data_IF_629499375076
#
_entry.id   IF_629499375076
#
_cell.length_a   1.000
_cell.length_b   1.000
_cell.length_c   1.000
_cell.angle_alpha   90.00
_cell.angle_beta   90.00
_cell.angle_gamma   90.00
#
_symmetry.space_group_name_H-M   'P 1'
#
loop_
_entity.id
_entity.type
_entity.pdbx_description
1 polymer ?
#
# COMPACT_ATOMS: atom_id res chain seq x y z
N UNK A 1 -6.28 5.27 -21.06
CA UNK A 1 -6.54 4.78 -19.31
C UNK A 1 -5.33 4.54 -18.42
N UNK A 2 -5.45 4.92 -17.49
CA UNK A 2 -3.91 5.22 -16.71
C UNK A 2 -3.90 4.55 -15.70
N UNK A 3 -3.31 3.08 -16.04
CA UNK A 3 -3.01 2.11 -15.30
C UNK A 3 -2.28 2.30 -14.04
N UNK A 4 -2.97 2.05 -12.61
CA UNK A 4 -2.17 2.82 -11.59
C UNK A 4 -2.11 1.26 -10.63
N UNK A 5 -1.14 1.16 -9.93
CA UNK A 5 -0.92 0.37 -8.44
C UNK A 5 -2.19 1.08 -7.61
N UNK A 6 -2.70 0.33 -6.33
CA UNK A 6 -3.77 0.57 -5.15
C UNK A 6 -2.99 1.71 -4.42
N UNK A 7 -2.08 1.98 -4.14
CA UNK A 7 -1.05 2.81 -3.49
C UNK A 7 -0.87 4.01 -4.11
N UNK A 8 -0.91 4.24 -5.59
CA UNK A 8 -0.76 5.42 -6.61
C UNK A 8 -2.23 6.08 -6.90
N UNK A 9 -2.74 5.29 -6.30
CA UNK A 9 -4.25 5.44 -6.93
C UNK A 9 -4.74 6.43 -5.09
N UNK A 10 -4.71 5.49 -4.23
CA UNK A 10 -4.84 6.25 -3.45
C UNK A 10 -4.04 7.59 -2.65
N UNK A 11 -2.64 7.99 -3.05
CA UNK A 11 -1.88 8.95 -3.71
C UNK A 11 -2.94 10.18 -4.37
N UNK A 12 -3.17 9.27 -5.34
CA UNK A 12 -4.04 10.16 -6.24
C UNK A 12 -5.30 10.95 -5.56
N UNK A 13 -6.17 10.18 -4.92
CA UNK A 13 -7.09 10.44 -4.31
C UNK A 13 -6.86 11.40 -3.25
N UNK A 14 -5.80 11.24 -2.60
CA UNK A 14 -5.77 12.10 -1.72
C UNK A 14 -5.30 13.50 -1.93
N UNK A 15 -4.43 13.66 -3.28
CA UNK A 15 -4.20 14.94 -3.55
C UNK A 15 -5.26 15.28 -4.21
N UNK A 16 -6.07 14.85 -5.10
CA UNK A 16 -7.62 15.40 -5.30
C UNK A 16 -8.69 15.95 -4.32
N UNK A 17 -8.09 15.60 -3.25
CA UNK A 17 -8.80 15.89 -1.76
C UNK A 17 -8.44 17.31 -1.42
N UNK A 18 -7.48 17.32 -1.71
CA UNK A 18 -6.92 18.53 -1.50
C UNK A 18 -7.55 19.90 -2.32
N UNK A 19 -7.64 19.69 -3.32
CA UNK A 19 -8.34 21.11 -3.42
C UNK A 19 -9.79 20.87 -3.44
N UNK A 20 -10.59 20.02 -3.25
CA UNK A 20 -11.76 20.06 -2.71
C UNK A 20 -11.84 20.51 -1.14
N UNK A 21 -10.51 20.42 -0.14
CA UNK A 21 -10.70 20.96 0.96
C UNK A 21 -10.15 22.63 1.07
N UNK A 22 -9.01 22.76 0.17
CA UNK A 22 -8.82 24.39 -0.28
C UNK A 22 -9.84 25.49 -0.70
N UNK A 23 -11.22 24.85 -1.04
CA UNK A 23 -12.45 25.21 -1.54
C UNK A 23 -12.29 25.93 -0.89
N UNK A 24 -12.80 24.61 0.13
CA UNK A 24 -14.09 24.63 1.56
C UNK A 24 -13.29 25.74 2.88
N UNK A 25 -12.33 25.42 2.83
CA UNK A 25 -11.61 25.88 4.20
C UNK A 25 -11.11 27.24 3.61
N UNK A 26 -10.30 27.55 2.85
CA UNK A 26 -10.16 28.80 2.44
C UNK A 26 -10.93 29.65 1.69
N UNK A 27 -10.85 31.32 1.67
CA UNK A 27 -11.71 32.43 0.80
C UNK A 27 -11.06 32.89 -0.39
N UNK A 28 -9.47 32.61 0.01
CA UNK A 28 -8.32 33.13 -0.60
C UNK A 28 -7.94 32.62 -2.13
N UNK A 29 -8.05 33.45 -3.28
CA UNK A 29 -8.00 32.76 -4.28
C UNK A 29 -6.86 32.10 -5.06
N UNK A 30 -5.60 33.29 -4.45
CA UNK A 30 -4.34 32.63 -4.45
C UNK A 30 -4.04 31.34 -3.67
N UNK A 31 -4.56 31.34 -2.63
CA UNK A 31 -4.29 29.79 -1.91
C UNK A 31 -4.45 28.98 -3.00
N UNK A 32 -6.02 28.67 -2.84
CA UNK A 32 -6.51 27.77 -3.79
C UNK A 32 -5.74 27.23 -5.00
N UNK A 33 -4.99 28.61 -5.50
CA UNK A 33 -4.61 28.31 -7.15
C UNK A 33 -3.21 27.64 -6.59
N UNK A 34 -2.52 28.13 -5.66
CA UNK A 34 -1.07 27.54 -5.17
C UNK A 34 -0.89 25.73 -4.79
N UNK A 35 -2.59 25.76 -3.84
CA UNK A 35 -2.65 24.20 -3.72
C UNK A 35 -3.06 22.87 -5.03
N UNK A 36 -3.74 24.20 -5.71
CA UNK A 36 -3.60 23.93 -7.13
C UNK A 36 -2.60 23.00 -8.31
N UNK A 37 -1.91 24.01 -8.28
CA UNK A 37 -0.49 24.02 -8.73
C UNK A 37 0.56 22.71 -7.52
N UNK A 38 0.46 23.12 -6.79
CA UNK A 38 1.37 21.61 -5.89
C UNK A 38 0.56 20.36 -5.91
N UNK A 39 -0.77 20.65 -6.09
CA UNK A 39 -1.40 18.75 -6.36
C UNK A 39 -0.86 18.82 -7.58
N UNK A 40 -0.88 19.50 -8.80
CA UNK A 40 -0.75 19.18 -10.37
C UNK A 40 0.88 18.57 -10.20
N UNK A 41 1.52 19.52 -9.61
CA UNK A 41 3.21 18.99 -9.39
C UNK A 41 3.33 17.68 -9.05
N UNK A 42 2.85 17.50 -7.60
CA UNK A 42 2.90 16.27 -6.68
C UNK A 42 2.33 14.84 -7.64
N UNK A 43 1.46 14.82 -8.55
CA UNK A 43 0.59 14.18 -9.21
C UNK A 43 1.40 13.91 -11.01
N UNK A 44 2.55 14.83 -11.18
CA UNK A 44 3.10 14.26 -12.01
C UNK A 44 4.36 13.99 -11.79
N UNK A 45 5.18 14.24 -10.32
CA UNK A 45 6.31 13.59 -9.97
C UNK A 45 6.07 11.93 -10.10
N UNK A 46 4.77 11.75 -9.09
CA UNK A 46 4.46 10.33 -8.82
C UNK A 46 3.22 9.48 -9.63
N UNK A 47 3.13 9.95 -10.75
CA UNK A 47 2.24 9.36 -11.68
C UNK A 47 2.79 9.49 -13.01
N UNK A 48 3.40 8.51 -13.43
CA UNK A 48 3.73 8.59 -14.72
C UNK A 48 2.00 8.86 -16.16
N UNK A 49 2.60 9.69 -16.77
CA UNK A 49 2.13 10.11 -18.12
C UNK A 49 0.52 10.67 -16.98
N UNK A 50 0.69 11.29 -16.20
CA UNK A 50 -0.64 11.71 -15.44
C UNK A 50 -0.43 13.46 -16.22
N UNK A 51 0.70 14.08 -16.06
CA UNK A 51 0.86 15.10 -17.07
C UNK A 51 0.10 15.12 -18.29
N UNK A 52 0.46 14.51 -18.97
CA UNK A 52 0.18 14.30 -20.45
C UNK A 52 -1.00 14.14 -20.70
N UNK A 53 -2.17 13.56 -19.56
CA UNK A 53 -3.52 13.19 -19.74
C UNK A 53 -4.37 14.41 -19.19
N UNK A 54 -3.65 15.22 -18.27
CA UNK A 54 -4.41 15.58 -17.42
C UNK A 54 -4.06 17.37 -17.32
N UNK A 55 -2.88 17.80 -18.36
CA UNK A 55 -2.42 19.01 -18.07
C UNK A 55 -3.42 20.00 -18.11
N UNK A 56 -3.90 19.93 -19.85
CA UNK A 56 -5.31 21.11 -19.92
C UNK A 56 -5.92 21.23 -18.85
N UNK A 57 -6.56 20.04 -18.26
CA UNK A 57 -7.82 20.23 -17.83
C UNK A 57 -7.62 20.96 -16.03
N UNK A 58 -6.27 20.69 -15.58
CA UNK A 58 -5.62 21.80 -14.48
C UNK A 58 -5.48 22.66 -14.83
N UNK A 59 -4.70 23.54 -15.60
CA UNK A 59 -4.86 24.46 -16.78
C UNK A 59 -5.90 25.50 -16.46
N UNK A 60 -7.06 24.92 -17.35
CA UNK A 60 -8.46 25.17 -17.12
C UNK A 60 -9.26 25.53 -16.04
N UNK A 61 -9.29 24.63 -14.85
CA UNK A 61 -9.78 24.75 -13.41
C UNK A 61 -9.10 25.96 -12.62
N UNK A 62 -9.87 26.60 -12.97
CA UNK A 62 -9.85 28.29 -12.22
C UNK A 62 -9.83 28.09 -10.74
N UNK A 63 -10.54 27.25 -10.07
CA UNK A 63 -10.78 27.03 -8.68
C UNK A 63 -11.80 28.11 -8.26
N UNK A 64 -12.74 28.57 -9.29
CA UNK A 64 -13.81 29.49 -9.25
C UNK A 64 -14.92 28.98 -8.09
N UNK A 65 -15.70 27.07 -8.20
CA UNK A 65 -16.52 26.98 -7.88
C UNK A 65 -16.42 25.50 -7.44
N UNK A 66 -16.58 24.87 -6.47
CA UNK A 66 -16.92 23.78 -5.91
C UNK A 66 -17.05 22.44 -6.95
N UNK A 67 -18.29 22.75 -8.20
CA UNK A 67 -18.59 21.95 -9.03
C UNK A 67 -17.33 21.93 -10.07
N UNK A 68 -17.00 23.36 -10.59
CA UNK A 68 -15.64 22.72 -11.11
C UNK A 68 -14.72 21.42 -10.94
N UNK A 69 -14.21 22.02 -9.51
CA UNK A 69 -13.50 21.14 -8.72
C UNK A 69 -13.92 19.56 -8.58
N UNK A 70 -15.39 19.16 -8.15
CA UNK A 70 -15.74 18.05 -8.63
C UNK A 70 -15.85 17.86 -10.04
N UNK A 71 -15.95 18.21 -10.65
CA UNK A 71 -16.22 18.07 -12.36
C UNK A 71 -14.70 17.29 -12.75
N UNK A 72 -13.96 18.33 -12.16
CA UNK A 72 -12.29 17.93 -12.96
C UNK A 72 -11.76 16.46 -11.83
N UNK A 73 -12.04 16.30 -10.72
CA UNK A 73 -11.95 14.95 -9.79
C UNK A 73 -12.81 13.95 -10.66
N UNK A 74 -13.58 14.42 -11.10
CA UNK A 74 -14.64 13.27 -11.44
C UNK A 74 -14.10 12.41 -12.73
N UNK A 75 -13.50 13.48 -13.78
CA UNK A 75 -12.52 13.23 -14.69
C UNK A 75 -11.35 12.60 -14.71
N UNK A 76 -10.61 13.16 -13.74
CA UNK A 76 -9.87 12.19 -13.29
C UNK A 76 -10.28 10.74 -12.88
N UNK A 77 -10.49 10.82 -12.10
CA UNK A 77 -11.19 9.08 -11.35
C UNK A 77 -11.56 8.40 -12.65
N UNK A 78 -12.51 8.63 -13.63
CA UNK A 78 -12.90 7.93 -14.26
C UNK A 78 -11.68 7.68 -15.58
N UNK A 79 -10.44 8.24 -15.76
CA UNK A 79 -9.54 7.85 -16.79
C UNK A 79 -8.71 6.40 -15.83
N UNK A 80 -9.05 6.43 -14.92
CA UNK A 80 -8.17 5.31 -14.50
C UNK A 80 -8.62 4.06 -13.91
N UNK A 81 -7.68 3.19 -14.15
CA UNK A 81 -7.78 1.60 -13.97
C UNK A 81 -6.81 1.59 -12.97
N UNK A 82 -7.28 0.45 -11.80
CA UNK A 82 -6.44 -0.05 -10.75
C UNK A 82 -5.85 -1.67 -11.12
N UNK A 83 -4.39 -1.41 -11.19
CA UNK A 83 -3.90 -3.16 -11.79
C UNK A 83 -4.25 -3.64 -10.61
N UNK A 84 -4.64 -5.22 -10.12
CA UNK A 84 -4.92 -5.91 -9.69
C UNK A 84 -3.31 -6.96 -9.40
N UNK A 85 -3.29 -7.20 -8.00
CA UNK A 85 -1.88 -8.14 -7.68
C UNK A 85 -2.41 -9.58 -8.17
N UNK A 86 -1.26 -10.11 -8.81
CA UNK A 86 -1.34 -10.91 -9.62
C UNK A 86 -1.31 -12.20 -9.08
N UNK A 87 -2.21 -13.80 -9.20
CA UNK A 87 -2.09 -14.59 -8.94
C UNK A 87 -1.24 -15.04 -8.77
N UNK A 88 -0.96 -16.09 -7.55
CA UNK A 88 0.93 -16.59 -7.20
C UNK A 88 0.43 -18.63 -7.10
N UNK A 89 1.37 -18.85 -7.84
CA UNK A 89 1.44 -20.60 -8.04
C UNK A 89 1.86 -20.95 -6.12
N UNK A 90 1.93 -22.17 -5.92
CA UNK A 90 2.35 -23.20 -4.93
C UNK A 90 3.44 -22.88 -4.42
N UNK A 91 4.42 -23.28 -5.61
CA UNK A 91 5.48 -23.41 -5.96
C UNK A 91 6.08 -22.11 -5.70
N UNK A 92 5.84 -21.04 -5.60
CA UNK A 92 6.39 -19.76 -6.17
C UNK A 92 6.04 -19.35 -4.64
N UNK A 93 4.91 -19.26 -3.74
CA UNK A 93 4.14 -19.50 -2.37
C UNK A 93 5.12 -19.85 -1.28
N UNK A 94 5.46 -21.06 -1.79
CA UNK A 94 5.80 -21.66 -1.13
C UNK A 94 7.95 -21.33 -0.96
N UNK A 95 8.23 -20.86 -2.25
CA UNK A 95 9.36 -20.18 -2.24
C UNK A 95 9.64 -19.00 -1.28
N UNK A 96 8.53 -17.89 -1.84
CA UNK A 96 8.57 -16.91 -0.65
C UNK A 96 8.41 -16.87 0.73
N UNK A 97 7.12 -17.56 1.26
CA UNK A 97 6.62 -17.63 2.02
C UNK A 97 7.00 -19.05 3.09
N UNK A 98 7.85 -19.86 2.35
CA UNK A 98 8.26 -21.09 3.18
C UNK A 98 7.29 -22.24 3.93
N UNK A 99 5.70 -21.87 3.20
CA UNK A 99 4.44 -22.45 3.81
C UNK A 99 4.71 -23.83 3.12
N UNK A 100 4.34 -24.67 3.82
CA UNK A 100 4.47 -25.97 3.45
C UNK A 100 2.80 -27.00 3.62
N UNK A 101 2.04 -27.91 3.20
CA UNK A 101 0.92 -28.81 3.37
C UNK A 101 -0.30 -27.61 3.61
N UNK A 102 -0.97 -27.99 4.09
CA UNK A 102 -2.34 -27.42 4.77
C UNK A 102 -2.37 -26.33 4.33
N UNK A 103 -1.17 -25.25 5.02
CA UNK A 103 -1.48 -23.79 5.37
C UNK A 103 -0.82 -23.41 3.92
N UNK A 104 0.02 -23.65 3.48
CA UNK A 104 0.13 -23.40 1.80
C UNK A 104 -1.08 -23.56 0.49
N UNK A 105 -1.41 -24.56 0.92
CA UNK A 105 -3.02 -24.74 0.04
C UNK A 105 -4.09 -23.86 0.62
N UNK A 106 -4.28 -23.60 1.46
CA UNK A 106 -5.36 -22.67 2.21
C UNK A 106 -5.19 -21.37 1.86
N UNK A 107 -3.64 -21.14 2.16
CA UNK A 107 -3.14 -19.57 1.74
C UNK A 107 -3.61 -19.36 -0.05
N UNK A 108 -2.65 -20.20 -0.30
CA UNK A 108 -2.73 -19.73 -2.54
C UNK A 108 -4.20 -19.36 -2.22
N UNK A 109 -5.30 -20.79 -2.18
CA UNK A 109 -6.56 -20.28 -2.70
C UNK A 109 -7.33 -19.15 -2.08
N UNK A 110 -6.70 -18.89 -1.05
CA UNK A 110 -7.99 -17.71 -0.43
C UNK A 110 -7.01 -16.19 -0.90
N UNK A 111 -5.44 -16.42 -1.12
CA UNK A 111 -5.11 -14.85 -2.07
C UNK A 111 -5.84 -14.93 -3.41
N UNK A 112 -5.42 -15.99 -4.02
CA UNK A 112 -5.81 -15.81 -5.62
C UNK A 112 -7.63 -15.59 -5.70
N UNK A 113 -8.22 -16.00 -4.81
CA UNK A 113 -9.85 -15.43 -4.54
C UNK A 113 -9.93 -14.15 -4.43
N UNK A 114 -9.23 -13.54 -3.50
CA UNK A 114 -9.02 -12.08 -3.39
C UNK A 114 -9.06 -11.26 -4.03
N UNK A 115 -7.16 -11.31 -5.02
CA UNK A 115 -6.86 -10.89 -5.78
C UNK A 115 -7.44 -10.54 -7.03
N UNK A 116 -8.78 -11.42 -7.57
CA UNK A 116 -9.31 -11.08 -8.96
C UNK A 116 -10.51 -10.49 -8.69
N UNK A 117 -10.76 -9.91 -7.32
CA UNK A 117 -12.07 -9.10 -6.88
C UNK A 117 -11.53 -8.20 -5.91
N UNK A 118 -10.26 -7.37 -5.45
CA UNK A 118 -10.30 -6.78 -4.63
C UNK A 118 -8.90 -5.88 -5.00
N UNK A 119 -8.60 -4.48 -5.51
CA UNK A 119 -7.38 -3.71 -5.38
C UNK A 119 -6.82 -3.67 -4.12
N UNK A 120 -5.72 -4.25 -4.66
CA UNK A 120 -4.52 -4.49 -3.29
C UNK A 120 -2.95 -3.83 -3.51
N UNK A 121 -2.50 -3.27 -2.62
CA UNK A 121 -1.11 -3.12 -2.39
C UNK A 121 -0.73 -4.39 -2.04
N UNK A 122 -1.34 -4.94 -0.61
CA UNK A 122 -0.55 -6.33 -0.40
C UNK A 122 -1.95 -7.03 0.24
N UNK A 123 -1.97 -8.28 0.75
CA UNK A 123 -2.44 -9.18 1.34
C UNK A 123 -2.20 -10.16 2.41
N UNK A 124 -2.99 -10.10 3.36
CA UNK A 124 -2.10 -10.67 4.68
C UNK A 124 -3.58 -11.36 5.07
N UNK A 125 -3.26 -12.47 6.00
CA UNK A 125 -3.94 -13.55 6.64
C UNK A 125 -3.52 -13.98 8.01
N UNK A 126 -4.23 -14.70 8.89
CA UNK A 126 -3.45 -15.30 10.12
C UNK A 126 -3.94 -16.94 9.76
N UNK A 127 -2.97 -18.06 9.40
CA UNK A 127 -3.38 -19.05 9.18
C UNK A 127 -2.41 -19.95 10.42
N UNK A 128 -2.96 -20.79 11.36
CA UNK A 128 -2.38 -21.19 12.77
C UNK A 128 -1.15 -20.65 13.49
N UNK A 129 -1.85 -19.28 14.04
CA UNK A 129 -1.67 -18.84 14.76
C UNK A 129 0.03 -17.72 13.93
N UNK A 130 -0.09 -17.74 12.82
CA UNK A 130 1.11 -16.90 12.08
C UNK A 130 -0.34 -15.94 11.22
N UNK A 131 0.98 -14.57 11.32
CA UNK A 131 0.63 -13.55 10.32
C UNK A 131 1.36 -13.67 9.23
N UNK A 132 0.59 -13.70 7.90
CA UNK A 132 1.28 -14.47 6.12
C UNK A 132 0.93 -12.89 6.10
N UNK A 133 1.97 -12.31 4.93
CA UNK A 133 1.83 -10.97 4.42
C UNK A 133 2.58 -11.36 2.90
N UNK A 134 1.72 -10.86 1.66
CA UNK A 134 2.35 -10.94 0.51
C UNK A 134 2.19 -9.77 -0.44
N UNK A 135 2.65 -9.27 -1.11
CA UNK A 135 2.90 -8.36 -2.24
C UNK A 135 3.71 -8.73 -3.40
N UNK A 136 3.27 -8.02 -4.78
CA UNK A 136 4.11 -8.23 -5.89
C UNK A 136 4.57 -6.59 -6.29
N UNK A 137 5.96 -6.63 -6.51
CA UNK A 137 6.04 -5.61 -7.36
C UNK A 137 7.12 -5.92 -8.16
N UNK A 138 7.53 -5.04 -8.92
CA UNK A 138 8.74 -5.03 -9.47
C UNK A 138 9.24 -6.23 -10.63
N UNK A 139 7.87 -7.40 -10.97
CA UNK A 139 8.05 -8.36 -11.36
C UNK A 139 8.36 -9.56 -10.22
N UNK A 140 8.43 -9.10 -8.83
CA UNK A 140 8.59 -10.18 -8.32
C UNK A 140 7.79 -10.36 -6.65
N UNK A 141 7.26 -11.33 -6.00
CA UNK A 141 6.43 -11.69 -5.06
C UNK A 141 7.63 -11.28 -3.45
N UNK A 142 6.91 -10.45 -2.98
CA UNK A 142 7.77 -10.06 -1.58
C UNK A 142 7.08 -10.85 -0.13
N UNK A 143 6.98 -11.79 0.47
CA UNK A 143 6.34 -11.82 1.63
C UNK A 143 6.82 -12.63 3.09
N UNK A 144 6.19 -12.44 4.21
CA UNK A 144 6.83 -12.90 5.47
C UNK A 144 6.06 -13.66 5.97
N UNK A 145 6.19 -14.78 6.90
CA UNK A 145 5.07 -15.23 7.91
C UNK A 145 6.00 -15.02 9.03
N UNK A 146 4.84 -14.33 10.20
CA UNK A 146 5.44 -13.69 11.54
C UNK A 146 4.41 -14.65 12.47
N UNK A 147 5.42 -15.22 13.89
CA UNK A 147 4.78 -15.50 14.31
C UNK A 147 4.11 -14.39 15.57
N UNK A 148 2.66 -14.71 15.73
CA UNK A 148 2.09 -13.66 16.79
C UNK A 148 2.38 -14.29 17.86
N UNK A 149 2.40 -12.76 18.40
CA UNK A 149 3.61 -13.12 20.02
C UNK A 149 2.26 -13.39 21.08
N UNK A 150 1.95 -14.30 22.07
CA UNK A 150 1.37 -14.66 22.93
C UNK A 150 0.99 -13.18 23.60
N UNK A 151 -0.12 -12.98 24.31
CA UNK A 151 -0.30 -11.60 25.69
C UNK A 151 0.23 -10.44 24.98
N UNK A 152 0.41 -9.81 23.78
CA UNK A 152 0.80 -8.92 23.45
C UNK A 152 -0.12 -7.44 23.75
N UNK A 153 -0.59 -6.78 25.08
CA UNK A 153 -1.47 -5.70 24.78
C UNK A 153 -1.03 -4.62 23.98
N UNK A 154 -1.58 -4.31 22.80
CA UNK A 154 -0.90 -3.38 21.88
C UNK A 154 -1.90 -1.78 22.45
N UNK A 155 -1.13 -1.16 23.35
CA UNK A 155 -1.83 0.30 22.82
C UNK A 155 -1.98 1.13 21.82
N UNK A 156 -2.45 1.92 21.57
CA UNK A 156 -2.68 3.10 19.90
C UNK A 156 -1.20 3.21 19.49
N UNK A 157 -0.68 2.54 18.51
CA UNK A 157 0.39 2.85 17.48
C UNK A 157 0.43 2.84 16.44
N UNK A 158 0.99 3.89 15.57
CA UNK A 158 1.58 3.96 14.18
C UNK A 158 1.81 3.05 13.40
N UNK A 159 0.98 2.75 12.33
CA UNK A 159 1.06 1.74 11.65
C UNK A 159 2.38 2.09 10.29
N UNK A 160 3.07 0.83 10.36
CA UNK A 160 4.58 1.36 9.57
C UNK A 160 4.62 1.53 8.17
N UNK A 161 3.30 1.13 7.64
CA UNK A 161 3.20 1.00 6.15
C UNK A 161 2.50 2.67 6.08
N UNK A 162 0.78 2.44 6.16
CA UNK A 162 -0.15 3.50 5.96
C UNK A 162 0.02 4.50 6.97
N UNK A 163 0.59 4.55 7.91
CA UNK A 163 1.21 5.39 8.05
C UNK A 163 -0.57 6.40 9.62
N UNK A 164 -0.94 5.26 9.75
CA UNK A 164 -1.85 5.71 10.41
C UNK A 164 -2.19 5.10 11.69
N UNK A 165 -2.95 5.66 13.04
CA UNK A 165 -2.94 5.26 14.46
C UNK A 165 -3.96 3.90 14.23
N UNK A 166 -3.90 3.47 14.88
CA UNK A 166 -4.20 2.08 15.27
C UNK A 166 -4.42 1.57 16.66
N UNK A 167 -5.80 1.17 17.61
CA UNK A 167 -5.60 0.50 18.73
C UNK A 167 -5.95 -0.44 18.38
N UNK A 168 -5.53 -1.10 20.11
CA UNK A 168 -6.65 -2.55 20.02
C UNK A 168 -6.23 -3.46 19.05
N UNK A 169 -7.25 -4.05 18.89
CA UNK A 169 -7.13 -5.55 17.64
C UNK A 169 -6.98 -4.66 16.10
N UNK A 170 -7.20 -3.69 15.99
CA UNK A 170 -6.45 -3.04 14.92
C UNK A 170 -4.99 -2.91 14.42
N UNK A 171 -4.13 -3.07 15.71
CA UNK A 171 -2.82 -2.89 15.22
C UNK A 171 -1.77 -4.19 15.61
N UNK A 172 -1.33 -4.78 15.06
CA UNK A 172 -0.51 -6.04 15.67
C UNK A 172 0.96 -5.88 15.39
N UNK A 173 2.18 -6.18 16.13
CA UNK A 173 3.53 -6.59 16.01
C UNK A 173 4.03 -8.04 15.00
N UNK A 174 4.27 -7.92 13.91
CA UNK A 174 5.35 -8.23 13.14
C UNK A 174 6.60 -8.34 13.05
N UNK A 175 7.25 -9.38 13.06
CA UNK A 175 8.58 -9.88 12.62
C UNK A 175 8.82 -10.15 11.48
N UNK A 176 9.73 -9.83 11.19
CA UNK A 176 10.61 -10.40 9.96
C UNK A 176 12.22 -11.17 10.31
N UNK A 177 11.80 -12.60 10.24
CA UNK A 177 13.27 -12.94 10.54
C UNK A 177 14.76 -12.79 9.66
N UNK A 178 15.50 -12.93 10.39
CA UNK A 178 16.96 -12.41 9.24
C UNK A 178 17.80 -13.93 9.93
N UNK A 179 18.15 -14.58 8.58
CA UNK A 179 18.72 -15.69 8.74
C UNK A 179 20.24 -15.24 8.83
N UNK A 180 20.74 -15.54 10.13
CA UNK A 180 22.40 -15.65 10.04
C UNK A 180 22.75 -16.71 9.50
N UNK A 181 23.13 -17.22 8.64
CA UNK A 181 23.56 -18.72 8.47
C UNK A 181 25.24 -19.23 8.96
N UNK A 182 25.39 -18.32 9.66
CA UNK A 182 27.31 -18.36 10.00
C UNK A 182 27.08 -18.18 11.35
N UNK A 183 26.05 -18.05 12.44
CA UNK A 183 26.57 -17.76 13.76
C UNK A 183 25.34 -18.23 14.46
N UNK A 184 24.31 -18.99 14.15
CA UNK A 184 23.37 -19.65 15.31
C UNK A 184 22.49 -18.86 15.67
N UNK A 185 22.66 -17.39 15.46
CA UNK A 185 21.75 -15.84 16.03
C UNK A 185 20.63 -15.81 15.07
N UNK A 186 19.61 -16.17 15.73
CA UNK A 186 18.55 -15.48 14.90
C UNK A 186 18.22 -14.07 15.33
N UNK A 187 18.45 -13.31 14.78
CA UNK A 187 18.25 -11.67 14.18
C UNK A 187 16.72 -11.58 13.71
N UNK A 188 15.55 -10.43 13.94
CA UNK A 188 14.38 -10.25 13.58
C UNK A 188 14.30 -8.66 13.67
N UNK A 189 13.62 -8.77 12.41
CA UNK A 189 13.02 -6.79 12.70
C UNK A 189 12.08 -6.82 12.88
N UNK A 190 11.46 -6.12 13.93
CA UNK A 190 9.99 -5.97 14.03
C UNK A 190 9.31 -4.95 13.85
N UNK A 191 7.92 -4.62 13.51
CA UNK A 191 7.57 -3.44 12.95
C UNK A 191 5.69 -3.34 13.82
N UNK A 192 4.85 -2.72 13.97
CA UNK A 192 3.64 -2.46 14.01
C UNK A 192 3.00 -2.44 12.83
N UNK A 193 1.88 -2.84 12.55
CA UNK A 193 1.55 -2.65 11.32
C UNK A 193 -0.36 -2.76 11.26
N UNK A 194 -1.07 -2.80 10.79
CA UNK A 194 -2.82 -2.72 10.69
C UNK A 194 -2.78 -4.40 10.72
N UNK A 195 -3.83 -5.16 11.48
CA UNK A 195 -4.00 -6.27 11.53
C UNK A 195 -5.31 -6.52 10.62
N UNK A 196 -5.55 -5.79 10.08
CA UNK A 196 -6.92 -5.51 8.92
C UNK A 196 -6.14 -5.20 7.93
N UNK A 197 -5.99 -5.92 6.80
CA UNK A 197 -4.92 -5.52 5.40
C UNK A 197 -5.85 -4.54 4.57
N UNK A 198 -7.36 -4.52 4.74
CA UNK A 198 -7.95 -4.08 3.70
C UNK A 198 -8.38 -2.42 4.41
N UNK A 199 -8.54 -2.46 5.70
CA UNK A 199 -8.40 -1.05 6.28
C UNK A 199 -6.74 -0.18 5.96
N UNK A 200 -5.76 -1.27 5.80
CA UNK A 200 -4.59 -1.10 5.30
C UNK A 200 -4.45 -0.21 4.05
N UNK A 201 -4.79 -1.20 2.99
CA UNK A 201 -4.74 -1.39 2.04
C UNK A 201 -5.63 0.21 1.05
N UNK A 202 -6.67 0.89 1.79
CA UNK A 202 -7.26 1.68 1.62
C UNK A 202 -6.48 3.45 1.97
N UNK A 203 -5.13 2.95 2.61
CA UNK A 203 -4.54 4.67 3.08
C UNK A 203 -2.87 4.13 3.27
N UNK A 204 -2.83 3.06 1.99
CA UNK A 204 -1.44 3.14 1.97
C UNK A 204 -0.89 3.86 0.63
N UNK A 205 0.01 4.87 0.58
CA UNK A 205 -0.24 5.55 -0.82
C UNK A 205 1.07 5.64 -0.86
N UNK A 206 2.38 4.85 -0.61
CA UNK A 206 3.65 4.12 -0.76
C UNK A 206 3.48 2.76 -0.62
N UNK A 207 4.41 2.26 -1.15
CA UNK A 207 5.03 0.86 -0.88
C UNK A 207 6.65 -0.06 -0.42
N UNK A 208 6.96 0.94 -0.40
CA UNK A 208 8.57 1.24 0.35
C UNK A 208 9.08 0.56 1.55
N UNK A 209 8.26 0.59 2.10
CA UNK A 209 8.38 0.73 3.69
C UNK A 209 7.85 -0.96 3.63
N UNK A 210 7.00 -1.00 2.99
CA UNK A 210 6.20 -2.40 2.86
C UNK A 210 6.85 -3.49 2.04
N UNK A 211 7.49 -2.84 0.95
CA UNK A 211 8.78 -3.55 0.28
C UNK A 211 10.20 -3.90 1.43
N UNK A 212 10.63 -2.76 2.00
CA UNK A 212 11.59 -2.79 2.90
C UNK A 212 11.73 -3.61 4.24
N UNK A 213 10.37 -3.82 4.17
CA UNK A 213 10.14 -4.51 5.43
C UNK A 213 9.86 -6.01 5.05
N UNK A 214 9.16 -6.31 4.31
CA UNK A 214 9.17 -7.77 3.71
C UNK A 214 10.49 -8.56 2.56
N UNK A 215 11.39 -7.33 2.22
CA UNK A 215 12.85 -8.09 1.73
C UNK A 215 14.27 -7.97 2.79
N UNK A 216 13.64 -8.23 3.88
CA UNK A 216 15.01 -8.22 4.80
C UNK A 216 15.85 -9.59 4.98
N UNK A 217 15.10 -10.43 5.01
CA UNK A 217 16.05 -11.82 4.77
C UNK A 217 16.41 -12.07 3.08
N UNK A 218 15.97 -11.71 2.18
CA UNK A 218 16.63 -11.33 0.49
C UNK A 218 17.84 -10.11 0.44
N UNK A 219 17.89 -9.47 1.28
CA UNK A 219 19.09 -8.59 0.94
C UNK A 219 20.35 -8.73 1.76
N UNK A 220 20.27 -10.24 2.32
CA UNK A 220 21.54 -10.10 2.99
C UNK A 220 22.35 -11.25 2.07
N UNK A 221 21.66 -12.13 1.56
CA UNK A 221 21.75 -13.20 0.40
C UNK A 221 22.36 -12.87 -0.91
N UNK A 222 22.51 -11.53 -1.04
CA UNK A 222 22.89 -10.75 -2.49
C UNK A 222 24.25 -10.40 -2.43
N UNK A 223 24.87 -10.07 -0.63
CA UNK A 223 26.13 -9.80 -0.25
C UNK A 223 27.10 -10.82 0.02
N UNK A 224 27.12 -11.78 -1.06
CA UNK A 224 27.93 -13.00 -0.76
C UNK A 224 28.38 -13.40 -2.19
#
# INVERSE_FOLDING_TARGET
>A
MLELLNEEFNFMIRKLKLLEEAYKQSVDHNVRLTVKEKVFFDLCENINEFYKMFEIDFENCKMSSLREILELIEKVIKAVSIVSLPEISSSEAKKVLKLKGKQLSLFVKKYNEVVKNEKLTYYSTIIDNKFIMLTYKDGEYYGVVSIIPKNIRIKKNLCCFCKQFRDGDEIMFIQNVLSNSSSGKYNSIGQYCCSDYKKCNNNIENSEQLIKFLSYDRLKNKVR
#
